data_IF_440946446213
#
_entry.id   IF_440946446213
#
_cell.length_a   1.000
_cell.length_b   1.000
_cell.length_c   1.000
_cell.angle_alpha   90.00
_cell.angle_beta   90.00
_cell.angle_gamma   90.00
#
_symmetry.space_group_name_H-M   'P 1'
#
loop_
_entity.id
_entity.type
_entity.pdbx_description
1 polymer ?
#
# COMPACT_ATOMS: atom_id res chain seq x y z
N UNK A 1 13.91 -1.46 15.58
CA UNK A 1 12.63 -1.75 14.61
C UNK A 1 12.42 -0.53 14.15
N UNK A 2 12.23 -0.96 12.66
CA UNK A 2 11.33 -0.10 11.71
C UNK A 2 9.64 0.36 12.31
N UNK A 3 9.71 1.16 11.96
CA UNK A 3 8.40 2.06 12.42
C UNK A 3 7.62 1.78 11.36
N UNK A 4 5.98 0.89 11.25
CA UNK A 4 5.01 0.45 10.84
C UNK A 4 4.55 1.99 10.39
N UNK A 5 4.54 2.48 9.21
CA UNK A 5 3.28 3.42 9.49
C UNK A 5 1.85 2.87 8.61
N UNK A 6 0.75 3.33 8.86
CA UNK A 6 -0.64 2.87 8.49
C UNK A 6 -1.37 3.64 8.57
N UNK A 7 -1.55 4.29 6.96
CA UNK A 7 -3.14 5.18 6.53
C UNK A 7 -4.16 4.59 5.96
N UNK A 8 -5.10 5.57 6.39
CA UNK A 8 -6.58 4.79 6.13
C UNK A 8 -7.09 6.33 5.77
N UNK A 9 -7.58 6.19 4.62
CA UNK A 9 -8.56 7.25 4.31
C UNK A 9 -10.24 6.70 3.90
N UNK A 10 -11.30 6.58 4.84
CA UNK A 10 -11.83 5.69 4.48
C UNK A 10 -13.04 6.89 3.67
N UNK A 11 -12.92 7.70 3.27
CA UNK A 11 -13.94 8.59 1.98
C UNK A 11 -13.72 7.85 0.46
N UNK A 12 -11.85 7.98 0.45
CA UNK A 12 -11.75 7.13 -0.77
C UNK A 12 -11.04 5.91 -0.71
N UNK A 13 -11.61 5.42 0.39
CA UNK A 13 -11.65 3.52 0.61
C UNK A 13 -10.26 2.77 0.30
N UNK A 14 -9.26 4.14 0.98
CA UNK A 14 -8.00 3.75 0.51
C UNK A 14 -6.61 3.53 1.99
N UNK A 15 -5.87 2.34 1.74
CA UNK A 15 -5.33 1.93 2.59
C UNK A 15 -3.77 1.60 2.19
N UNK A 16 -2.96 2.36 2.64
CA UNK A 16 -1.73 2.32 2.32
C UNK A 16 -0.98 1.88 3.78
N UNK A 17 -0.03 1.00 3.24
CA UNK A 17 1.09 0.63 4.38
C UNK A 17 2.47 0.59 4.18
N UNK A 18 3.45 1.35 4.85
CA UNK A 18 4.58 1.73 4.80
C UNK A 18 5.73 1.05 5.58
N UNK A 19 6.82 0.92 5.16
CA UNK A 19 7.88 -0.09 6.22
C UNK A 19 9.04 0.85 6.23
N UNK A 20 8.90 1.99 5.18
CA UNK A 20 10.39 2.64 5.29
C UNK A 20 9.63 4.30 4.38
N UNK A 21 10.28 5.28 5.06
CA UNK A 21 10.27 6.63 4.57
C UNK A 21 11.47 6.55 3.89
N UNK A 22 11.15 6.50 2.82
CA UNK A 22 12.13 6.65 1.16
C UNK A 22 11.10 6.99 0.05
N UNK A 23 11.94 7.30 -0.91
CA UNK A 23 11.29 7.94 -2.16
C UNK A 23 11.18 6.67 -2.86
N UNK A 24 10.44 6.87 -3.92
CA UNK A 24 9.47 5.20 -4.20
C UNK A 24 8.21 5.30 -5.65
N UNK A 25 8.09 4.18 -6.30
CA UNK A 25 7.13 4.71 -7.00
C UNK A 25 5.98 3.15 -6.50
N UNK A 26 4.46 3.98 -7.38
CA UNK A 26 3.94 2.05 -7.16
C UNK A 26 3.63 1.40 -8.23
N UNK A 27 3.49 0.21 -8.18
CA UNK A 27 3.80 -0.80 -9.04
C UNK A 27 2.50 -1.46 -8.92
N UNK A 28 1.25 -1.80 -9.57
CA UNK A 28 -0.11 -2.83 -9.84
C UNK A 28 0.94 -4.20 -9.80
N UNK A 29 0.41 -4.58 -8.65
CA UNK A 29 0.58 -6.16 -8.73
C UNK A 29 -0.82 -7.06 -8.75
N UNK A 30 -2.02 -6.33 -7.95
CA UNK A 30 -3.35 -6.87 -8.89
C UNK A 30 -4.13 -5.98 -9.04
N UNK A 31 -5.39 -6.17 -9.10
CA UNK A 31 -6.75 -5.28 -9.21
C UNK A 31 -6.84 -4.54 -7.77
N UNK A 32 -6.24 -3.34 -8.00
CA UNK A 32 -6.69 -2.60 -6.53
C UNK A 32 -5.68 -2.45 -5.76
N UNK A 33 -4.47 -3.13 -6.10
CA UNK A 33 -3.66 -3.43 -4.98
C UNK A 33 -2.42 -3.21 -5.40
N UNK A 34 -1.46 -2.30 -4.81
CA UNK A 34 0.08 -1.84 -5.61
C UNK A 34 1.19 -1.93 -4.49
N UNK A 35 2.27 -1.94 -4.94
CA UNK A 35 3.54 -2.38 -4.28
C UNK A 35 4.50 -0.94 -4.04
N UNK A 36 4.95 -0.59 -3.32
CA UNK A 36 5.67 1.04 -3.48
C UNK A 36 6.89 0.12 -3.50
N UNK A 37 7.96 0.65 -4.37
CA UNK A 37 9.56 0.22 -4.72
C UNK A 37 9.92 1.16 -4.75
N UNK A 38 11.12 0.90 -4.49
CA UNK A 38 12.66 1.99 -4.80
C UNK A 38 13.14 1.86 -6.01
N UNK A 39 13.86 2.45 -7.01
CA UNK A 39 14.51 2.08 -7.84
C UNK A 39 15.32 0.88 -7.97
N UNK A 40 15.96 0.15 -6.97
CA UNK A 40 16.13 -1.16 -6.92
C UNK A 40 15.45 -2.48 -6.87
N UNK A 41 14.05 -2.09 -6.83
CA UNK A 41 12.95 -2.50 -6.57
C UNK A 41 12.83 -3.53 -5.22
N UNK A 42 13.28 -2.79 -4.67
CA UNK A 42 13.17 -2.96 -3.10
C UNK A 42 11.53 -2.27 -2.38
N UNK A 43 10.70 -3.48 -1.77
CA UNK A 43 9.35 -2.89 -1.16
C UNK A 43 9.59 -1.91 -0.04
N UNK A 44 8.92 -1.01 -0.35
CA UNK A 44 9.40 0.05 0.81
C UNK A 44 7.20 0.66 1.58
N UNK A 45 6.26 -0.65 0.69
CA UNK A 45 5.36 -0.56 1.27
C UNK A 45 4.50 -1.01 -0.12
N UNK A 46 3.12 -1.16 0.81
CA UNK A 46 1.90 -1.36 -0.42
C UNK A 46 0.58 -0.48 -0.08
N UNK A 47 0.19 -0.37 -1.20
CA UNK A 47 -1.27 0.55 -0.86
C UNK A 47 -2.51 -0.23 -1.64
N UNK A 48 -3.90 -0.29 -1.24
CA UNK A 48 -4.92 -0.73 -1.18
C UNK A 48 -5.78 -0.27 -1.33
N UNK A 49 -6.61 -0.02 -2.78
CA UNK A 49 -7.99 0.56 -3.34
C UNK A 49 -9.35 -0.24 -3.04
N UNK A 50 -9.99 0.57 -2.92
CA UNK A 50 -11.27 -0.29 -2.64
C UNK A 50 -11.25 -1.49 -1.46
N UNK A 51 -10.66 -1.49 -0.43
CA UNK A 51 -10.53 -1.72 0.49
C UNK A 51 -11.33 -2.71 1.18
N UNK A 52 -12.33 -1.79 1.60
CA UNK A 52 -13.62 -2.29 1.91
C UNK A 52 -14.40 -3.36 1.26
N UNK A 53 -14.32 -3.27 0.23
CA UNK A 53 -14.64 -4.26 -0.75
C UNK A 53 -14.19 -5.51 -1.17
N UNK A 54 -12.61 -5.66 -0.75
CA UNK A 54 -12.08 -6.79 -0.68
C UNK A 54 -11.94 -7.73 0.55
N UNK A 55 -12.59 -6.48 1.71
CA UNK A 55 -12.40 -7.49 3.26
C UNK A 55 -13.80 -7.71 3.44
N UNK A 56 -14.71 -7.54 2.01
CA UNK A 56 -16.13 -8.02 2.17
C UNK A 56 -15.96 -9.68 1.98
N UNK A 57 -15.41 -10.14 1.17
CA UNK A 57 -14.94 -11.43 -0.05
C UNK A 57 -14.73 -12.51 1.37
N UNK A 58 -14.96 -13.43 1.69
CA UNK A 58 -14.35 -14.64 2.77
C UNK A 58 -13.92 -15.45 1.54
#
# INVERSE_FOLDING_TARGET
MGKIKVWYDEAGDYLEVAFADAEGYFREVAEDVFERVDESGRILGFAVFNFKKKSLTP
#
